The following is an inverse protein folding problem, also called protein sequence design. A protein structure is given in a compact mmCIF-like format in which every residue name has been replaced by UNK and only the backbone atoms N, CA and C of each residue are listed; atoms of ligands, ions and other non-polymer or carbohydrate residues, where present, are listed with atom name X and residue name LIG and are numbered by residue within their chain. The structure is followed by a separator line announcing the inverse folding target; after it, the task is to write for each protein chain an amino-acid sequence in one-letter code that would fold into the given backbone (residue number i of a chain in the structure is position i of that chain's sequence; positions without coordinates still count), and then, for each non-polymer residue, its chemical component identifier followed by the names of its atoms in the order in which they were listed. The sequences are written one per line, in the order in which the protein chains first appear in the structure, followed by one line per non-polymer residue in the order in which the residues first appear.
data_IF_662750535042
#
_entry.id   IF_662750535042
#
_cell.length_a   1.000
_cell.length_b   1.000
_cell.length_c   1.000
_cell.angle_alpha   90.00
_cell.angle_beta   90.00
_cell.angle_gamma   90.00
#
_symmetry.space_group_name_H-M   'P 1'
#
loop_
_entity.id
_entity.type
_entity.pdbx_description
1 polymer ?
#
# COMPACT_ATOMS: atom_id res chain seq x y z
N UNK A 1 8.94 2.11 -20.41
CA UNK A 1 6.73 2.16 -20.41
C UNK A 1 6.68 1.97 -19.09
N UNK A 2 6.56 0.72 -18.56
CA UNK A 2 5.53 0.02 -17.77
C UNK A 2 6.21 0.94 -16.33
N UNK A 3 7.31 0.08 -15.99
CA UNK A 3 7.83 0.79 -14.57
C UNK A 3 8.22 2.58 -14.53
N UNK A 4 8.15 3.52 -15.56
CA UNK A 4 7.83 4.45 -15.51
C UNK A 4 6.46 5.16 -14.84
N UNK A 5 5.23 4.47 -15.89
CA UNK A 5 3.72 4.81 -15.86
C UNK A 5 3.56 3.85 -13.94
N UNK A 6 4.22 2.68 -13.78
CA UNK A 6 3.72 2.23 -12.57
C UNK A 6 3.88 3.41 -11.44
N UNK A 7 5.60 4.04 -11.26
CA UNK A 7 6.12 5.07 -10.59
C UNK A 7 4.79 6.83 -10.65
N UNK A 8 4.55 6.85 -12.16
CA UNK A 8 4.01 8.51 -12.13
C UNK A 8 2.53 7.61 -11.50
N UNK A 9 1.90 6.32 -11.46
CA UNK A 9 0.81 6.42 -10.97
C UNK A 9 0.74 6.48 -8.96
N UNK A 10 2.08 6.45 -8.80
CA UNK A 10 2.09 6.10 -7.48
C UNK A 10 2.28 7.74 -7.06
N UNK A 11 2.74 8.35 -7.46
CA UNK A 11 3.43 10.14 -7.35
C UNK A 11 1.90 10.24 -7.86
N UNK A 12 0.69 9.95 -8.20
CA UNK A 12 -0.49 10.71 -8.90
C UNK A 12 -1.61 10.43 -7.62
N UNK A 13 -1.39 9.27 -7.24
CA UNK A 13 -2.18 8.67 -6.27
C UNK A 13 -2.68 9.20 -4.99
N UNK A 14 -1.44 10.02 -4.56
CA UNK A 14 -1.19 10.39 -3.07
C UNK A 14 -0.38 11.58 -3.06
N UNK A 15 -0.84 12.10 -1.63
CA UNK A 15 -0.60 12.95 -0.91
C UNK A 15 0.62 13.30 -0.32
N UNK A 16 1.46 13.39 -0.81
CA UNK A 16 3.53 12.95 0.32
C UNK A 16 3.49 13.83 1.37
N UNK A 17 2.56 14.92 1.47
CA UNK A 17 2.59 15.91 3.11
C UNK A 17 1.76 15.52 3.28
N UNK A 18 0.82 14.51 3.42
CA UNK A 18 -0.02 14.02 4.25
C UNK A 18 -0.05 12.41 4.97
N UNK A 19 -0.08 11.91 6.12
CA UNK A 19 -0.15 11.01 6.91
C UNK A 19 -1.76 10.47 7.33
N UNK A 20 -1.66 9.52 7.80
CA UNK A 20 -3.44 9.26 8.29
C UNK A 20 -3.28 9.54 9.53
N UNK A 21 -4.56 10.21 10.34
CA UNK A 21 -5.51 9.52 9.87
C UNK A 21 -6.19 10.61 8.58
N UNK A 22 -5.37 11.63 7.96
CA UNK A 22 -6.05 12.41 6.76
C UNK A 22 -5.84 11.69 5.66
N UNK A 23 -6.79 11.97 5.22
CA UNK A 23 -7.35 11.37 3.34
C UNK A 23 -5.42 11.74 2.86
N UNK A 24 -4.92 11.03 2.91
CA UNK A 24 -3.33 10.42 1.84
C UNK A 24 -3.92 10.25 0.28
N UNK A 25 -5.14 10.03 0.04
CA UNK A 25 -5.41 9.36 -1.68
C UNK A 25 -6.02 10.74 -2.61
N UNK A 26 -5.14 11.20 -2.76
CA UNK A 26 -5.61 12.40 -4.41
C UNK A 26 -6.44 11.73 -5.58
N UNK A 27 -7.43 12.91 -5.65
CA UNK A 27 -8.35 12.37 -7.06
C UNK A 27 -9.05 11.29 -6.57
N UNK A 28 -9.74 10.47 -7.57
CA UNK A 28 -10.83 9.45 -7.62
C UNK A 28 -11.04 7.93 -7.09
N UNK A 29 -10.36 7.90 -5.80
CA UNK A 29 -11.08 7.02 -4.86
C UNK A 29 -11.75 6.74 -4.08
N UNK A 30 -12.48 5.68 -4.83
CA UNK A 30 -13.87 5.62 -3.62
C UNK A 30 -13.52 4.70 -2.67
N UNK A 31 -12.82 3.34 -2.75
CA UNK A 31 -13.18 2.31 -1.73
C UNK A 31 -11.76 2.41 -0.93
N UNK A 32 -11.73 2.03 0.23
CA UNK A 32 -10.61 2.00 1.35
C UNK A 32 -10.59 1.23 2.13
N UNK A 33 -9.44 0.01 1.76
CA UNK A 33 -9.77 -1.35 3.11
C UNK A 33 -8.04 -1.19 3.84
N UNK A 34 -7.90 -1.52 5.06
CA UNK A 34 -6.89 -1.57 5.50
C UNK A 34 -6.24 -2.85 5.62
N UNK A 35 -4.91 -3.23 6.43
CA UNK A 35 -4.56 -4.02 6.67
C UNK A 35 -2.94 -3.91 7.17
N UNK A 36 -2.60 -5.07 7.73
CA UNK A 36 -1.45 -4.76 8.60
C UNK A 36 -0.19 -4.22 7.49
N UNK A 37 0.47 -3.43 8.16
CA UNK A 37 1.95 -3.40 7.43
C UNK A 37 2.92 -4.15 6.79
N UNK A 38 3.28 -5.12 7.88
CA UNK A 38 3.79 -6.25 7.73
C UNK A 38 3.45 -7.17 6.43
N UNK A 39 2.45 -7.29 5.57
CA UNK A 39 1.78 -7.91 4.78
C UNK A 39 2.49 -7.34 3.58
N UNK A 40 2.83 -6.19 3.67
CA UNK A 40 3.85 -5.48 2.11
C UNK A 40 5.42 -5.76 2.44
N UNK A 41 5.77 -5.99 3.11
CA UNK A 41 7.34 -6.65 3.13
C UNK A 41 6.93 -8.26 3.82
N UNK A 42 6.16 -8.63 3.64
CA UNK A 42 6.46 -9.83 3.88
C UNK A 42 7.15 -10.85 2.27
N UNK A 43 7.52 -12.12 2.56
CA UNK A 43 8.14 -12.57 1.26
C UNK A 43 6.97 -13.26 0.22
N UNK A 44 5.80 -13.11 0.39
CA UNK A 44 4.79 -13.40 -0.67
C UNK A 44 3.90 -12.51 -1.08
N UNK A 45 4.07 -10.75 -0.27
CA UNK A 45 3.79 -10.00 -1.12
C UNK A 45 3.53 -9.87 -2.64
N UNK A 46 5.02 -10.22 -3.47
CA UNK A 46 5.18 -10.21 -4.71
C UNK A 46 4.29 -11.20 -4.96
N UNK A 47 3.65 -12.19 -4.75
CA UNK A 47 2.39 -13.07 -5.52
C UNK A 47 1.05 -12.23 -4.94
N UNK A 48 0.90 -11.35 -4.03
CA UNK A 48 -0.42 -10.88 -4.01
C UNK A 48 -0.34 -9.58 -5.06
N UNK A 49 0.64 -8.99 -5.23
CA UNK A 49 0.72 -8.20 -6.06
C UNK A 49 0.99 -8.85 -8.10
N UNK A 50 1.25 -10.04 -7.80
CA UNK A 50 0.91 -10.89 -8.90
C UNK A 50 -0.42 -10.23 -9.15
N UNK A 51 -1.65 -11.22 -8.45
CA UNK A 51 -2.97 -11.34 -8.78
C UNK A 51 -3.68 -10.02 -8.85
N UNK A 52 -2.93 -9.15 -8.33
CA UNK A 52 -3.12 -7.54 -8.17
C UNK A 52 -3.15 -7.42 -10.28
N UNK A 53 -1.89 -7.51 -10.65
CA UNK A 53 -1.42 -6.84 -11.89
C UNK A 53 -2.53 -8.14 -12.62
N UNK A 54 -2.92 -8.85 -12.71
CA UNK A 54 -3.57 -9.96 -13.19
C UNK A 54 -4.93 -9.44 -13.39
N UNK A 55 -5.68 -8.81 -12.56
CA UNK A 55 -7.31 -8.40 -12.43
C UNK A 55 -7.04 -7.72 -13.37
N UNK A 56 -6.42 -6.21 -13.68
CA UNK A 56 -6.62 -5.00 -14.24
C UNK A 56 -5.84 -5.46 -15.34
N UNK A 57 -5.11 -7.08 -15.91
CA UNK A 57 -4.01 -7.12 -17.24
C UNK A 57 -2.93 -5.88 -16.82
N UNK A 58 -2.19 -5.47 -16.04
CA UNK A 58 -1.33 -4.70 -15.53
C UNK A 58 0.07 -5.63 -15.61
N UNK A 59 1.33 -4.96 -16.36
CA UNK A 59 2.52 -5.85 -16.51
C UNK A 59 3.61 -5.81 -15.10
N UNK A 60 3.37 -4.40 -14.42
CA UNK A 60 4.36 -4.01 -12.88
C UNK A 60 3.53 -3.06 -12.39
N UNK A 61 4.11 -3.43 -10.89
CA UNK A 61 3.83 -2.68 -9.73
C UNK A 61 5.41 -1.87 -9.20
N UNK A 62 5.16 -0.43 -9.00
CA UNK A 62 5.92 0.38 -7.97
C UNK A 62 5.89 0.45 -6.50
N UNK A 63 6.72 -0.39 -6.64
CA UNK A 63 6.84 0.05 -4.76
C UNK A 63 7.95 1.00 -3.80
N UNK A 64 6.87 1.88 -3.48
CA UNK A 64 8.26 3.33 -3.70
C UNK A 64 8.35 3.33 -2.16
N UNK A 65 9.76 4.00 -1.55
CA UNK A 65 9.72 4.80 -0.41
C UNK A 65 9.31 6.14 -0.01
N UNK A 66 8.66 6.46 0.11
CA UNK A 66 8.19 8.16 -0.05
C UNK A 66 9.38 8.91 1.20
N UNK A 67 9.98 8.34 1.95
CA UNK A 67 10.36 8.98 3.05
C UNK A 67 12.18 9.13 2.76
N UNK A 68 12.63 8.40 1.22
CA UNK A 68 14.02 8.06 0.69
C UNK A 68 14.01 8.97 -0.30
N UNK A 69 12.84 9.22 -1.43
CA UNK A 69 12.48 9.93 -2.81
C UNK A 69 12.13 11.57 -2.03
N UNK A 70 13.56 12.07 -2.41
CA UNK A 70 13.65 13.60 -2.62
C UNK A 70 12.57 14.08 -3.68
N UNK A 71 11.76 15.11 -2.85
CA UNK A 71 10.66 15.18 -4.10
C UNK A 71 10.78 15.78 -5.25
N UNK A 72 12.64 16.31 -5.73
CA UNK A 72 13.01 16.79 -6.83
C UNK A 72 14.19 15.49 -7.84
N UNK A 73 14.47 14.62 -7.14
CA UNK A 73 15.21 13.82 -7.83
C UNK A 73 14.10 12.44 -8.37
N UNK A 74 14.08 12.62 -9.34
CA UNK A 74 13.52 11.66 -10.11
C UNK A 74 14.28 10.34 -10.26
N UNK A 75 15.45 9.95 -9.41
CA UNK A 75 16.20 8.63 -9.31
C UNK A 75 15.51 7.43 -9.39
N UNK A 76 14.84 6.77 -10.13
CA UNK A 76 14.62 5.38 -9.63
C UNK A 76 15.19 4.46 -7.96
N UNK A 77 15.85 4.96 -7.53
CA UNK A 77 16.95 4.59 -6.61
C UNK A 77 16.34 4.16 -5.24
N UNK A 78 14.87 4.65 -5.05
CA UNK A 78 13.80 4.20 -4.24
C UNK A 78 12.56 3.53 -4.42
N UNK A 79 13.24 2.71 -5.08
CA UNK A 79 11.75 2.15 -6.03
C UNK A 79 12.41 0.75 -6.01
N UNK A 80 11.16 -0.67 -5.73
CA UNK A 80 11.55 -1.63 -6.05
C UNK A 80 10.14 -1.81 -7.22
N UNK A 81 10.75 -2.53 -8.02
CA UNK A 81 9.68 -3.26 -9.11
C UNK A 81 9.59 -4.01 -9.43
N UNK A 82 7.94 -4.77 -8.93
CA UNK A 82 7.02 -5.78 -8.88
C UNK A 82 6.83 -6.45 -10.06
N UNK A 83 7.02 -7.09 -10.63
CA UNK A 83 6.52 -7.74 -12.18
C UNK A 83 6.57 -8.84 -12.20
N UNK A 84 6.51 -9.68 -12.90
CA UNK A 84 5.88 -11.36 -13.22
C UNK A 84 6.92 -12.07 -12.69
N UNK A 85 7.77 -11.57 -13.14
CA UNK A 85 9.44 -12.55 -12.37
C UNK A 85 10.21 -12.33 -11.28
N UNK A 86 10.03 -11.43 -10.43
CA UNK A 86 10.33 -11.11 -9.07
C UNK A 86 9.85 -12.60 -8.06
N UNK A 87 10.81 -13.24 -7.96
CA UNK A 87 10.36 -14.34 -6.59
C UNK A 87 10.30 -13.63 -5.17
N UNK A 88 10.03 -13.95 -4.49
CA UNK A 88 9.99 -14.13 -3.11
C UNK A 88 11.09 -13.83 -2.01
N UNK A 89 12.08 -14.54 -2.67
CA UNK A 89 13.57 -14.57 -2.37
C UNK A 89 14.22 -13.21 -2.69
N UNK A 90 14.01 -13.22 -4.02
CA UNK A 90 14.51 -11.88 -4.73
C UNK A 90 14.09 -10.59 -3.87
N UNK A 91 12.62 -10.63 -3.67
CA UNK A 91 11.92 -9.60 -3.11
C UNK A 91 12.89 -9.24 -1.36
N UNK A 92 12.59 -10.15 -0.41
CA UNK A 92 13.04 -9.87 0.70
C UNK A 92 14.83 -9.87 0.25
N UNK A 93 15.53 -10.07 -0.29
CA UNK A 93 16.88 -9.63 -0.66
C UNK A 93 16.70 -8.25 -0.87
N UNK A 94 15.91 -7.73 -1.38
CA UNK A 94 16.14 -6.67 -1.66
C UNK A 94 15.04 -5.58 -0.46
N UNK A 95 14.85 -5.93 -0.03
CA UNK A 95 14.07 -5.59 1.04
C UNK A 95 15.45 -5.25 2.62
N UNK A 96 16.11 -6.25 2.25
CA UNK A 96 17.24 -6.20 3.58
C UNK A 96 18.50 -5.50 2.98
N UNK A 97 18.58 -5.02 1.77
CA UNK A 97 19.80 -4.77 1.12
C UNK A 97 20.06 -3.29 1.71
N UNK A 98 21.33 -3.46 1.68
CA UNK A 98 21.85 -2.05 2.51
C UNK A 98 21.82 -3.11 4.84
N UNK A 99 21.42 -3.26 4.85
CA UNK A 99 21.52 -4.43 5.88
C UNK A 99 20.29 -3.74 7.45
N UNK A 100 20.70 -3.84 8.39
CA UNK A 100 20.36 -3.09 9.51
C UNK A 100 19.86 -1.54 9.46
N UNK A 101 20.91 -1.24 8.66
CA UNK A 101 21.59 0.64 9.14
C UNK A 101 20.50 1.32 7.63
N UNK A 102 20.00 0.51 6.66
CA UNK A 102 19.45 1.09 5.46
C UNK A 102 18.18 0.42 4.62
N UNK A 103 18.32 -1.19 4.78
CA UNK A 103 17.40 -1.93 4.24
C UNK A 103 15.78 -1.35 4.79
N UNK A 104 15.00 -1.61 3.85
CA UNK A 104 13.80 -1.30 4.00
C UNK A 104 12.83 -2.26 5.04
N UNK A 105 13.43 -3.79 5.04
CA UNK A 105 12.85 -4.48 6.48
C UNK A 105 12.72 -3.94 7.85
N UNK A 106 14.13 -3.19 7.88
CA UNK A 106 14.06 -2.53 9.03
C UNK A 106 14.06 -1.09 9.55
N UNK A 107 13.67 -0.07 8.51
CA UNK A 107 13.53 1.25 8.65
C UNK A 107 12.02 1.39 8.80
N UNK A 108 11.64 2.13 9.68
CA UNK A 108 10.15 2.81 9.96
C UNK A 108 9.98 3.79 9.09
N UNK A 109 9.83 3.91 8.23
CA UNK A 109 9.42 4.77 6.65
C UNK A 109 8.08 4.30 5.88
N UNK A 110 7.59 5.13 5.27
CA UNK A 110 6.48 5.33 4.27
C UNK A 110 6.44 4.64 3.04
N UNK A 111 5.52 3.97 2.50
CA UNK A 111 6.03 3.10 1.55
C UNK A 111 4.63 3.32 0.76
N UNK A 112 5.05 3.63 -0.81
CA UNK A 112 3.84 2.99 -2.04
C UNK A 112 3.67 2.47 -3.06
N UNK A 113 2.76 1.68 -3.49
CA UNK A 113 2.45 0.81 -3.98
C UNK A 113 1.42 1.00 -5.13
N UNK A 114 1.65 0.92 -6.41
CA UNK A 114 0.73 1.01 -8.02
C UNK A 114 1.22 0.37 -8.50
N UNK A 115 0.31 0.12 -9.82
CA UNK A 115 1.02 -0.57 -11.23
C UNK A 115 0.67 0.47 -12.11
N UNK A 116 1.14 0.07 -13.42
CA UNK A 116 1.27 0.41 -14.13
C UNK A 116 -0.10 1.22 -14.66
N UNK A 117 -1.01 0.50 -14.93
CA UNK A 117 -2.59 0.71 -15.17
C UNK A 117 -3.05 1.84 -13.94
N UNK A 118 -3.03 1.24 -12.57
CA UNK A 118 -3.36 2.40 -11.94
C UNK A 118 -4.94 2.34 -11.18
N UNK A 119 -5.52 0.99 -11.12
CA UNK A 119 -6.98 0.57 -10.50
C UNK A 119 -6.94 0.65 -8.45
N UNK A 120 -5.84 0.44 -8.57
CA UNK A 120 -5.58 -0.08 -6.99
C UNK A 120 -4.15 1.34 -6.64
N UNK A 121 -4.10 1.40 -5.39
CA UNK A 121 -2.75 1.99 -4.52
C UNK A 121 -2.47 1.23 -3.71
N UNK A 122 -1.53 1.08 -3.44
CA UNK A 122 -1.33 0.46 -1.68
C UNK A 122 -0.93 2.05 -0.90
N UNK A 123 -1.45 1.80 0.15
CA UNK A 123 -0.28 3.46 1.15
C UNK A 123 0.04 2.97 2.40
N UNK A 124 1.24 3.17 2.61
CA UNK A 124 1.95 1.73 3.88
C UNK A 124 2.58 2.95 4.82
N UNK A 125 2.11 3.00 6.62
CA UNK A 125 2.97 3.67 7.45
C UNK A 125 3.53 2.35 8.20
N UNK A 126 5.10 2.17 8.27
CA UNK A 126 5.33 1.11 9.23
C UNK A 126 5.11 1.82 10.39
N UNK A 127 5.57 3.40 11.10
CA UNK A 127 5.26 3.63 11.80
C UNK A 127 4.25 3.19 13.20
N UNK A 128 3.08 3.39 12.63
CA UNK A 128 1.53 2.75 13.07
C UNK A 128 1.36 1.39 12.58
N UNK A 129 1.96 1.02 11.78
CA UNK A 129 1.76 -0.79 11.50
C UNK A 129 0.54 -0.62 10.57
N UNK A 130 -0.02 0.27 9.98
CA UNK A 130 -1.19 0.46 9.17
C UNK A 130 -0.49 0.23 7.55
N UNK A 131 -0.90 -0.36 6.93
CA UNK A 131 -1.41 -0.46 5.48
C UNK A 131 -2.49 0.33 4.90
N UNK A 132 -3.30 0.32 3.79
CA UNK A 132 -4.86 1.25 3.37
C UNK A 132 -4.33 0.99 1.66
N UNK A 133 -5.45 -0.12 0.99
CA UNK A 133 -5.44 -0.08 -0.20
C UNK A 133 -6.57 0.67 -0.57
N UNK A 134 -6.51 1.74 -1.61
CA UNK A 134 -7.37 2.18 -2.07
C UNK A 134 -7.63 1.73 -3.44
N UNK A 135 -8.80 2.16 -3.90
CA UNK A 135 -9.32 1.17 -5.52
C UNK A 135 -10.62 2.65 -5.90
N UNK A 136 -9.70 2.41 -7.14
CA UNK A 136 -10.78 3.28 -7.90
C UNK A 136 -12.31 2.43 -8.65
N UNK A 137 -13.17 2.79 -8.53
CA UNK A 137 -14.43 2.77 -9.54
C UNK A 137 -15.63 2.00 -8.57
N UNK A 138 -16.73 1.64 -9.01
CA UNK A 138 -17.90 1.39 -8.39
C UNK A 138 -17.75 0.14 -7.77
N UNK A 139 -17.00 -1.02 -8.84
CA UNK A 139 -16.42 -2.50 -8.41
C UNK A 139 -15.34 -3.22 -7.75
N UNK A 140 -14.58 -2.05 -7.52
CA UNK A 140 -13.12 -2.70 -7.11
C UNK A 140 -13.10 -3.71 -6.12
N UNK A 141 -13.62 -3.61 -5.23
CA UNK A 141 -14.24 -4.56 -4.02
C UNK A 141 -14.23 -5.85 -4.51
N UNK A 142 -15.39 -5.90 -5.43
CA UNK A 142 -15.57 -7.34 -5.89
C UNK A 142 -14.91 -7.88 -6.81
N UNK A 143 -14.22 -7.04 -7.81
CA UNK A 143 -13.22 -7.16 -9.22
C UNK A 143 -11.70 -7.74 -7.76
N UNK A 144 -11.49 -7.09 -6.57
CA UNK A 144 -10.00 -7.96 -6.27
C UNK A 144 -10.26 -8.33 -5.21
N UNK A 145 -11.50 -9.06 -5.24
CA UNK A 145 -11.77 -9.87 -3.50
C UNK A 145 -10.81 -10.97 -2.99
N UNK A 146 -10.56 -11.96 -3.68
CA UNK A 146 -9.91 -12.80 -3.64
C UNK A 146 -8.64 -12.38 -2.86
N UNK A 147 -7.60 -11.15 -3.92
CA UNK A 147 -6.37 -10.66 -3.05
C UNK A 147 -7.18 -10.00 -1.86
N UNK A 148 -7.80 -8.97 -1.91
CA UNK A 148 -7.85 -8.26 -0.65
C UNK A 148 -8.29 -9.17 0.03
N UNK A 149 -8.74 -10.60 0.37
CA UNK A 149 -8.85 -11.69 1.30
C UNK A 149 -7.47 -11.96 1.53
N UNK A 150 -6.31 -12.35 1.04
CA UNK A 150 -5.25 -12.80 1.67
C UNK A 150 -4.34 -11.57 2.04
N UNK A 151 -4.67 -10.08 1.99
CA UNK A 151 -4.41 -9.33 2.61
C UNK A 151 -5.04 -8.89 3.80
N UNK A 152 -6.02 -9.86 3.87
CA UNK A 152 -6.96 -9.77 5.43
C UNK A 152 -7.45 -8.14 5.35
N UNK A 153 -7.48 -7.67 3.91
CA UNK A 153 -8.00 -6.13 3.85
C UNK A 153 -9.34 -5.96 4.01
N UNK A 154 -9.73 -4.81 5.34
CA UNK A 154 -11.16 -4.30 6.02
C UNK A 154 -11.56 -3.19 5.86
N UNK A 155 -12.51 -2.78 5.47
CA UNK A 155 -13.05 -1.19 5.81
C UNK A 155 -13.29 -0.94 7.38
N UNK A 156 -12.57 0.57 7.36
CA UNK A 156 -12.49 0.89 8.51
C UNK A 156 -13.44 0.54 9.67
N UNK A 157 -14.65 0.91 9.48
CA UNK A 157 -15.73 0.52 10.06
C UNK A 157 -15.91 -0.58 10.77
N UNK A 158 -15.32 -1.57 9.88
CA UNK A 158 -15.42 -3.29 10.74
C UNK A 158 -14.36 -3.27 11.29
N UNK A 159 -13.44 -2.76 11.51
CA UNK A 159 -12.07 -3.03 12.27
C UNK A 159 -12.09 -2.03 13.64
N UNK A 160 -12.96 -0.56 13.45
CA UNK A 160 -13.02 -0.37 14.84
C UNK A 160 -14.40 -0.47 15.78
N UNK A 161 -14.96 -1.32 15.39
CA UNK A 161 -15.92 -2.00 15.77
C UNK A 161 -15.37 -3.36 16.77
N UNK A 162 -14.32 -3.62 16.12
CA UNK A 162 -13.43 -4.31 17.27
C UNK A 162 -13.93 -6.29 16.91
N UNK A 163 -14.88 -6.12 15.70
CA UNK A 163 -14.88 -7.42 15.54
C UNK A 163 -14.27 -8.79 14.58
N UNK A 164 -13.14 -8.13 14.14
CA UNK A 164 -12.65 -9.46 13.20
C UNK A 164 -11.34 -9.15 13.26
N UNK A 165 -10.81 -10.33 13.37
CA UNK A 165 -9.19 -10.42 13.09
C UNK A 165 -8.68 -10.28 11.60
N UNK A 166 -7.11 -9.88 11.16
CA UNK A 166 -6.49 -9.62 12.08
C UNK A 166 -6.11 -8.74 13.11
N UNK A 167 -5.60 -8.83 13.94
CA UNK A 167 -5.86 -7.71 15.46
C UNK A 167 -5.44 -6.65 15.61
N UNK A 168 -5.40 -5.46 14.64
CA UNK A 168 -4.73 -4.36 14.26
C UNK A 168 -5.75 -3.66 15.57
N UNK A 169 -5.35 -3.40 16.53
CA UNK A 169 -6.60 -2.53 17.39
C UNK A 169 -6.89 -1.38 17.15
N UNK A 170 -7.70 -1.47 16.00
CA UNK A 170 -8.17 0.03 15.30
C UNK A 170 -9.11 0.55 16.51
N UNK A 171 -9.74 -0.27 17.50
CA UNK A 171 -10.52 -0.07 18.34
C UNK A 171 -10.30 0.50 19.32
N UNK A 172 -8.88 0.85 19.93
CA UNK A 172 -7.82 1.34 20.96
C UNK A 172 -7.39 2.59 20.32
N UNK A 173 -7.12 3.06 19.12
CA UNK A 173 -7.05 4.61 18.84
C UNK A 173 -7.71 5.39 19.66
N UNK A 174 -6.54 6.36 19.63
CA UNK A 174 -7.53 7.60 20.20
C UNK A 174 -8.65 8.17 19.38
N UNK A 175 -9.64 8.53 20.07
CA UNK A 175 -10.57 8.67 19.62
C UNK A 175 -10.90 9.27 18.26
N UNK A 176 -9.74 10.87 18.15
CA UNK A 176 -9.73 11.87 17.43
C UNK A 176 -9.19 11.38 15.95
N UNK A 177 -8.38 10.32 16.02
CA UNK A 177 -7.71 8.91 15.04
C UNK A 177 -8.69 7.89 14.18
N UNK A 178 -9.25 7.55 15.01
CA UNK A 178 -10.70 7.06 14.54
C UNK A 178 -11.75 7.68 13.58
N UNK A 179 -12.04 8.91 14.66
CA UNK A 179 -13.39 9.63 13.50
C UNK A 179 -12.14 10.33 12.83
N UNK A 180 -11.11 10.58 12.52
CA UNK A 180 -10.53 11.17 11.26
C UNK A 180 -10.35 10.01 10.16
N UNK A 181 -10.26 8.42 10.38
CA UNK A 181 -9.80 7.34 9.30
C UNK A 181 -11.56 7.31 8.86
N UNK A 182 -12.52 7.53 10.06
CA UNK A 182 -14.19 7.07 9.26
C UNK A 182 -14.14 8.45 8.35
N UNK A 183 -14.55 9.12 8.87
CA UNK A 183 -14.60 10.33 7.81
C UNK A 183 -14.17 10.43 6.76
N UNK A 184 -12.61 9.91 6.52
CA UNK A 184 -12.17 10.35 5.64
C UNK A 184 -11.49 9.59 4.66
N UNK A 185 -11.97 8.02 4.88
CA UNK A 185 -12.02 6.54 4.39
C UNK A 185 -12.57 5.65 4.86
N UNK A 186 -13.87 5.83 5.71
CA UNK A 186 -14.65 5.24 5.91
C UNK A 186 -16.42 5.09 4.67
N UNK A 187 -17.01 4.43 4.59
CA UNK A 187 -17.86 3.92 3.61
C UNK A 187 -19.03 5.23 3.70
#
# INVERSE_FOLDING_TARGET
VYRQQAFDNVVKALDFDRMLPDRVYFGTWSDFLFFQSDHVFASDFPEIVRELLSVERAHTACLLNLDKTERFEFDYIAAIFLGEMISGVAYDDKLRDGGPASGWLYRVDRYACASDVGEWCIYCEKSNDVAVIGLRGIDGIRRFEKTLKRLWAKPIDELIDGGCYPVFPFGQLVPAWRQGLVKNCGR
#
